data_IF_711880193681
#
_entry.id   IF_711880193681
#
_cell.length_a   1.000
_cell.length_b   1.000
_cell.length_c   1.000
_cell.angle_alpha   90.00
_cell.angle_beta   90.00
_cell.angle_gamma   90.00
#
_symmetry.space_group_name_H-M   'P 1'
#
loop_
_entity.id
_entity.type
_entity.pdbx_description
1 polymer ?
#
# COMPACT_ATOMS: atom_id res chain seq x y z
N UNK A 1 -4.46 -15.26 -28.24
CA UNK A 1 -4.21 -14.22 -27.38
C UNK A 1 -5.06 -13.35 -27.32
N UNK A 2 -5.50 -13.04 -26.04
CA UNK A 2 -6.74 -12.00 -25.78
C UNK A 2 -5.57 -10.37 -25.84
N UNK A 3 -7.11 -9.77 -26.53
CA UNK A 3 -6.61 -8.24 -26.36
C UNK A 3 -5.73 -7.69 -25.46
N UNK A 4 -6.03 -7.93 -24.21
CA UNK A 4 -5.34 -7.92 -23.16
C UNK A 4 -4.33 -8.30 -22.91
N UNK A 5 -3.48 -9.45 -22.75
CA UNK A 5 -2.38 -9.90 -23.16
C UNK A 5 -0.92 -9.37 -23.82
N UNK A 6 -1.95 -9.18 -25.35
CA UNK A 6 -1.25 -8.18 -26.39
C UNK A 6 -0.69 -6.52 -26.20
N UNK A 7 -1.52 -6.71 -25.38
CA UNK A 7 -1.35 -4.99 -24.77
C UNK A 7 -0.36 -5.01 -23.66
N UNK A 8 -0.42 -6.03 -22.52
CA UNK A 8 0.87 -6.14 -21.46
C UNK A 8 2.46 -6.67 -22.39
N UNK A 9 2.18 -7.16 -23.23
CA UNK A 9 3.66 -7.91 -24.14
C UNK A 9 4.26 -6.96 -24.44
N UNK A 10 3.47 -5.51 -25.82
CA UNK A 10 3.73 -4.70 -25.85
C UNK A 10 4.51 -3.45 -25.13
N UNK A 11 4.01 -3.40 -24.23
CA UNK A 11 3.80 -1.86 -23.25
C UNK A 11 5.08 -2.92 -22.48
N UNK A 12 5.16 -4.10 -22.13
CA UNK A 12 6.71 -4.93 -21.44
C UNK A 12 7.92 -5.08 -22.61
N UNK A 13 7.93 -4.86 -23.74
CA UNK A 13 8.74 -5.36 -24.65
C UNK A 13 10.27 -3.98 -24.72
N UNK A 14 11.02 -5.06 -25.04
CA UNK A 14 12.48 -3.77 -25.07
C UNK A 14 12.24 -3.00 -25.95
N UNK A 15 12.46 -1.59 -26.17
CA UNK A 15 12.77 -0.55 -27.41
C UNK A 15 12.55 0.71 -26.82
N UNK A 16 12.25 1.67 -27.08
CA UNK A 16 11.97 3.17 -27.03
C UNK A 16 10.36 2.85 -26.80
N UNK A 17 10.19 2.41 -26.93
CA UNK A 17 7.97 2.13 -26.86
C UNK A 17 7.71 1.37 -25.84
N UNK A 18 8.58 1.23 -24.53
CA UNK A 18 8.56 0.12 -23.27
C UNK A 18 7.81 1.40 -22.64
N UNK A 19 6.45 1.09 -22.22
CA UNK A 19 5.92 1.83 -21.11
C UNK A 19 6.24 1.20 -19.51
N UNK A 20 6.19 -0.45 -19.39
CA UNK A 20 6.13 -1.17 -18.06
C UNK A 20 7.29 -1.65 -18.00
N UNK A 21 7.84 -2.05 -16.81
CA UNK A 21 9.04 -3.10 -16.63
C UNK A 21 8.72 -4.62 -16.77
N UNK A 22 7.59 -4.57 -16.35
CA UNK A 22 6.93 -6.20 -16.48
C UNK A 22 5.40 -6.19 -15.74
N UNK A 23 4.75 -7.38 -15.74
CA UNK A 23 3.65 -7.54 -15.38
C UNK A 23 2.94 -8.69 -14.97
N UNK A 24 2.31 -9.31 -13.61
CA UNK A 24 2.14 -10.46 -13.45
C UNK A 24 0.32 -10.23 -12.80
N UNK A 25 -0.59 -11.08 -13.55
CA UNK A 25 -1.98 -10.51 -13.69
C UNK A 25 -2.15 -12.27 -13.30
N UNK A 26 -3.01 -12.10 -12.29
CA UNK A 26 -3.61 -13.14 -11.91
C UNK A 26 -5.22 -13.30 -11.16
N UNK A 27 -6.10 -13.87 -12.13
CA UNK A 27 -7.57 -14.58 -11.93
C UNK A 27 -7.62 -15.53 -11.73
N UNK A 28 -8.42 -15.74 -10.97
CA UNK A 28 -8.74 -16.92 -9.53
C UNK A 28 -10.50 -17.11 -9.65
N UNK A 29 -10.91 -18.14 -9.96
CA UNK A 29 -12.32 -18.00 -9.33
C UNK A 29 -12.82 -18.84 -7.93
N UNK A 30 -13.70 -19.30 -7.81
CA UNK A 30 -14.07 -20.04 -6.42
C UNK A 30 -14.29 -21.52 -7.35
N UNK A 31 -14.00 -22.16 -8.07
CA UNK A 31 -13.94 -23.41 -8.39
C UNK A 31 -12.46 -23.94 -9.01
N UNK A 32 -11.93 -23.13 -8.53
CA UNK A 32 -10.20 -22.79 -9.10
C UNK A 32 -9.55 -23.18 -9.93
N UNK A 33 -10.43 -22.66 -11.40
CA UNK A 33 -9.71 -21.90 -12.41
C UNK A 33 -8.70 -20.83 -12.23
N UNK A 34 -7.61 -21.13 -12.21
CA UNK A 34 -5.90 -20.39 -12.23
C UNK A 34 -6.07 -19.80 -14.01
N UNK A 35 -6.48 -18.52 -14.13
CA UNK A 35 -6.35 -17.84 -15.06
C UNK A 35 -5.27 -17.13 -14.58
N UNK A 36 -3.43 -17.98 -15.34
CA UNK A 36 -2.59 -16.90 -14.66
C UNK A 36 -1.77 -16.52 -15.93
N UNK A 37 -2.22 -14.97 -16.23
CA UNK A 37 -1.49 -14.51 -17.36
C UNK A 37 0.18 -13.60 -16.98
N UNK A 38 1.49 -14.57 -17.07
CA UNK A 38 2.43 -13.67 -16.63
C UNK A 38 3.39 -13.44 -17.74
N UNK A 39 3.05 -11.77 -17.72
CA UNK A 39 4.38 -11.45 -18.93
C UNK A 39 5.24 -11.05 -18.47
N UNK A 40 6.36 -11.93 -18.64
CA UNK A 40 8.01 -11.72 -17.99
C UNK A 40 8.31 -10.39 -19.06
N UNK A 41 8.10 -9.12 -18.32
CA UNK A 41 9.12 -8.34 -18.80
C UNK A 41 10.56 -8.77 -17.76
N UNK A 42 11.63 -7.66 -18.59
CA UNK A 42 13.01 -7.80 -17.92
C UNK A 42 13.11 -6.83 -16.87
N UNK A 43 14.23 -7.14 -15.82
CA UNK A 43 13.69 -6.21 -14.72
C UNK A 43 14.60 -5.27 -15.24
N UNK A 44 14.11 -4.11 -14.28
CA UNK A 44 15.16 -2.22 -14.44
C UNK A 44 16.70 -2.68 -14.78
N UNK A 45 17.15 -2.18 -15.65
CA UNK A 45 18.56 -2.55 -16.34
C UNK A 45 19.41 -1.67 -15.01
N UNK A 46 19.72 -2.48 -14.12
CA UNK A 46 20.66 -1.72 -13.03
C UNK A 46 22.56 -1.54 -14.01
N UNK A 47 22.85 -0.32 -14.22
CA UNK A 47 23.95 -0.39 -15.16
C UNK A 47 25.32 -0.97 -14.63
N UNK A 48 25.31 -0.83 -12.95
CA UNK A 48 26.74 -1.63 -12.59
C UNK A 48 26.82 -3.18 -12.27
N UNK A 49 25.64 -3.56 -12.46
CA UNK A 49 25.49 -5.49 -12.48
C UNK A 49 26.09 -6.00 -12.87
N UNK A 50 26.93 -7.26 -13.13
CA UNK A 50 26.73 -8.32 -14.63
C UNK A 50 26.01 -8.71 -15.12
N UNK A 51 25.58 -8.86 -16.30
CA UNK A 51 24.06 -9.62 -16.96
C UNK A 51 23.50 -11.03 -16.73
N UNK A 52 24.53 -11.50 -16.02
CA UNK A 52 23.86 -12.75 -15.36
C UNK A 52 22.86 -12.70 -14.03
N UNK A 53 23.38 -11.31 -13.19
CA UNK A 53 22.54 -10.93 -12.26
C UNK A 53 21.15 -10.21 -12.52
N UNK A 54 21.22 -9.48 -13.78
CA UNK A 54 20.23 -8.77 -14.29
C UNK A 54 19.33 -10.04 -14.62
N UNK A 55 19.27 -11.10 -14.82
CA UNK A 55 17.41 -12.08 -15.24
C UNK A 55 16.92 -12.57 -13.85
N UNK A 56 16.38 -11.63 -13.00
CA UNK A 56 15.54 -11.86 -12.47
C UNK A 56 14.42 -11.69 -13.02
N UNK A 57 13.68 -13.08 -13.48
CA UNK A 57 12.32 -12.79 -14.13
C UNK A 57 11.73 -12.17 -12.68
N UNK A 58 11.03 -11.61 -13.52
CA UNK A 58 9.54 -11.39 -12.86
C UNK A 58 8.56 -11.77 -12.68
N UNK A 59 8.54 -13.42 -12.08
CA UNK A 59 7.69 -14.31 -12.44
C UNK A 59 6.41 -14.35 -11.12
N UNK A 60 5.82 -15.16 -10.96
CA UNK A 60 4.84 -15.68 -9.75
C UNK A 60 5.71 -15.80 -8.51
N UNK A 61 7.26 -16.21 -8.50
CA UNK A 61 7.97 -16.68 -7.51
C UNK A 61 8.57 -15.26 -6.85
N UNK A 62 8.25 -14.05 -7.99
CA UNK A 62 9.01 -12.90 -6.95
C UNK A 62 8.89 -12.33 -6.01
N UNK A 63 9.40 -12.47 -4.91
CA UNK A 63 9.63 -11.66 -3.49
C UNK A 63 9.70 -9.81 -3.84
N UNK A 64 8.07 -9.70 -4.05
CA UNK A 64 7.93 -8.32 -4.11
C UNK A 64 7.63 -7.35 -2.98
N UNK A 65 8.35 -6.08 -2.58
CA UNK A 65 7.52 -5.54 -0.83
C UNK A 65 6.25 -5.28 -1.34
N UNK A 66 5.68 -5.98 -0.62
CA UNK A 66 3.83 -5.71 -0.14
C UNK A 66 3.43 -4.10 0.62
N UNK A 67 3.50 -2.97 -0.14
CA UNK A 67 3.67 -1.80 0.39
C UNK A 67 1.81 -1.62 0.84
N UNK A 68 1.07 -1.67 -0.28
CA UNK A 68 -0.47 -1.41 0.02
C UNK A 68 -0.82 -2.49 0.19
N UNK A 69 -0.97 -3.91 0.25
CA UNK A 69 -1.26 -4.79 0.63
C UNK A 69 -1.49 -5.22 2.03
N UNK A 70 -0.45 -4.76 2.77
CA UNK A 70 -0.13 -5.21 4.29
C UNK A 70 -1.49 -4.44 5.31
N UNK A 71 -2.22 -3.21 4.64
CA UNK A 71 -3.84 -3.20 6.03
C UNK A 71 -4.67 -4.62 5.46
N UNK A 72 -4.61 -5.33 4.25
CA UNK A 72 -5.20 -6.78 3.74
C UNK A 72 -4.96 -7.67 4.95
N UNK A 73 -3.97 -8.02 4.94
CA UNK A 73 -3.05 -9.18 6.04
C UNK A 73 -3.32 -9.04 7.39
N UNK A 74 -2.90 -7.49 7.81
CA UNK A 74 -3.39 -6.94 9.03
C UNK A 74 -4.48 -7.54 9.49
N UNK A 75 -5.67 -6.98 8.42
CA UNK A 75 -7.30 -6.87 8.63
C UNK A 75 -7.70 -8.42 8.75
N UNK A 76 -7.17 -9.27 7.86
CA UNK A 76 -7.08 -11.18 8.15
C UNK A 76 -7.07 -11.45 9.60
N UNK A 77 -5.61 -11.58 10.38
CA UNK A 77 -5.04 -11.04 11.80
C UNK A 77 -5.91 -10.95 12.58
N UNK A 78 -6.43 -9.44 12.57
CA UNK A 78 -7.54 -8.95 13.49
C UNK A 78 -9.08 -9.82 13.56
N UNK A 79 -9.71 -10.45 12.60
CA UNK A 79 -11.05 -10.98 12.38
C UNK A 79 -10.44 -12.44 12.60
N UNK A 80 -9.12 -12.78 12.97
CA UNK A 80 -8.93 -14.34 13.16
C UNK A 80 -9.23 -14.06 15.43
N UNK A 81 -8.69 -13.21 15.61
CA UNK A 81 -8.81 -12.58 16.99
C UNK A 81 -10.14 -12.65 17.05
N UNK A 82 -10.94 -12.07 16.62
CA UNK A 82 -12.33 -11.87 17.01
C UNK A 82 -13.85 -12.79 16.43
N UNK A 83 -13.04 -14.01 15.91
CA UNK A 83 -13.86 -15.23 15.85
C UNK A 83 -13.74 -15.92 16.60
N UNK A 84 -13.03 -16.17 17.81
CA UNK A 84 -12.66 -16.79 19.26
C UNK A 84 -13.22 -15.69 20.09
N UNK A 85 -13.69 -14.58 19.68
CA UNK A 85 -14.16 -13.65 20.87
C UNK A 85 -13.15 -12.73 21.85
N UNK A 86 -11.46 -13.13 21.34
CA UNK A 86 -10.51 -12.08 21.71
C UNK A 86 -10.54 -11.14 21.73
N UNK A 87 -11.25 -10.41 21.25
CA UNK A 87 -10.82 -9.09 20.56
C UNK A 87 -12.92 -8.75 20.21
N UNK A 88 -13.23 -7.57 20.01
CA UNK A 88 -14.45 -6.77 19.27
C UNK A 88 -14.13 -5.97 18.72
N UNK A 89 -14.18 -5.88 17.44
CA UNK A 89 -14.65 -4.57 16.31
C UNK A 89 -15.28 -3.35 17.25
N UNK A 90 -15.82 -3.29 18.00
CA UNK A 90 -16.70 -2.41 18.64
C UNK A 90 -15.63 -1.86 20.55
N UNK A 91 -14.82 -2.42 20.54
CA UNK A 91 -13.16 -2.42 21.60
C UNK A 91 -12.98 -1.00 21.35
N UNK A 92 -12.73 -0.08 22.52
CA UNK A 92 -11.86 1.04 22.21
C UNK A 92 -10.01 0.60 21.68
N UNK A 93 -9.80 1.12 20.90
CA UNK A 93 -8.57 0.82 20.38
C UNK A 93 -7.29 0.47 21.46
N UNK A 94 -7.57 1.68 22.45
CA UNK A 94 -6.80 1.90 23.91
C UNK A 94 -6.77 0.48 24.12
N UNK A 95 -7.60 -0.48 23.97
CA UNK A 95 -7.21 -2.29 24.55
C UNK A 95 -6.14 -2.59 23.94
N UNK A 96 -5.68 -2.59 22.57
CA UNK A 96 -4.77 -2.97 22.56
C UNK A 96 -3.37 -2.53 21.93
N UNK A 97 -3.81 -1.02 22.30
CA UNK A 97 -2.85 0.55 21.74
C UNK A 97 -2.72 1.41 22.93
N UNK A 98 -2.50 1.26 24.11
CA UNK A 98 -2.22 2.17 25.16
C UNK A 98 -1.99 3.47 24.80
N UNK A 99 -1.07 3.46 24.38
CA UNK A 99 -0.39 4.99 23.63
C UNK A 99 -1.69 6.01 22.83
N UNK A 100 -2.75 5.00 22.37
CA UNK A 100 -4.04 5.87 22.16
C UNK A 100 -5.10 6.33 23.08
N UNK A 101 -4.59 6.03 24.47
CA UNK A 101 -6.08 6.30 25.21
C UNK A 101 -6.59 7.62 25.56
N UNK A 102 -5.68 8.68 25.16
CA UNK A 102 -5.96 9.76 24.79
C UNK A 102 -5.16 10.88 23.62
N UNK A 103 -6.02 10.61 22.66
CA UNK A 103 -5.17 11.15 21.56
C UNK A 103 -6.32 12.47 21.30
N UNK A 104 -5.43 13.19 20.84
CA UNK A 104 -5.58 14.82 20.49
C UNK A 104 -5.82 14.94 18.81
N UNK A 105 -6.85 15.98 18.69
CA UNK A 105 -7.17 15.71 17.31
C UNK A 105 -6.52 17.16 16.75
N UNK A 106 -5.97 17.64 15.40
CA UNK A 106 -5.43 18.67 15.06
C UNK A 106 -6.12 18.97 14.34
N UNK A 107 -6.16 20.52 14.53
CA UNK A 107 -7.47 21.33 13.92
C UNK A 107 -6.87 22.36 13.20
N UNK A 108 -6.01 22.91 13.31
CA UNK A 108 -5.31 24.27 12.59
C UNK A 108 -4.00 24.24 12.98
N UNK A 109 -3.62 25.71 12.70
CA UNK A 109 -3.10 26.71 12.92
C UNK A 109 -3.39 27.70 13.48
N UNK A 110 -3.23 28.24 14.75
CA UNK A 110 -3.74 29.88 14.76
C UNK A 110 -3.00 31.27 14.22
N UNK A 111 -3.47 32.08 14.44
CA UNK A 111 -2.70 33.22 13.94
C UNK A 111 -1.60 33.77 14.40
N UNK A 112 -0.86 33.35 15.05
CA UNK A 112 0.46 33.21 15.39
C UNK A 112 1.00 31.97 15.11
N UNK A 113 0.83 31.10 13.91
CA UNK A 113 1.21 29.89 13.27
C UNK A 113 1.61 28.61 14.20
N UNK A 114 0.99 28.74 15.40
CA UNK A 114 0.98 27.79 16.61
C UNK A 114 0.02 26.34 16.15
N UNK A 115 0.52 25.05 16.10
CA UNK A 115 -0.66 24.11 15.92
C UNK A 115 -1.49 24.12 16.86
N UNK A 116 -3.14 24.13 16.69
CA UNK A 116 -4.28 23.84 17.29
C UNK A 116 -4.55 22.66 17.77
N UNK A 117 -4.66 21.74 18.77
CA UNK A 117 -5.57 20.29 19.21
C UNK A 117 -7.05 20.48 19.72
N UNK A 118 -7.80 19.47 19.74
CA UNK A 118 -8.87 19.29 20.18
C UNK A 118 -9.04 17.95 20.72
N UNK A 119 -10.39 17.45 21.97
CA UNK A 119 -10.18 16.38 22.04
C UNK A 119 -11.48 15.72 20.77
N UNK A 120 -10.98 14.45 20.81
CA UNK A 120 -11.90 13.43 20.15
C UNK A 120 -13.20 13.62 20.45
N UNK A 121 -14.32 13.86 19.70
CA UNK A 121 -15.87 13.71 20.19
C UNK A 121 -16.14 11.95 20.60
N UNK A 122 -15.55 11.21 19.95
CA UNK A 122 -15.59 9.95 19.95
C UNK A 122 -14.49 9.05 19.84
N UNK A 123 -14.56 7.89 20.58
CA UNK A 123 -13.45 6.92 21.24
C UNK A 123 -13.06 6.28 19.60
N UNK A 124 -12.19 6.18 19.49
CA UNK A 124 -11.67 5.29 18.57
C UNK A 124 -11.82 3.75 18.48
N UNK A 125 -12.46 3.29 17.45
CA UNK A 125 -12.42 1.67 17.88
C UNK A 125 -11.64 0.85 16.92
N UNK A 126 -11.59 -0.46 17.08
CA UNK A 126 -11.06 -1.42 16.26
C UNK A 126 -11.69 -1.30 14.95
N UNK A 127 -13.04 -1.29 14.60
CA UNK A 127 -13.48 -1.07 13.59
C UNK A 127 -13.38 0.28 12.65
N UNK A 128 -13.37 1.06 13.46
CA UNK A 128 -12.65 2.72 12.83
C UNK A 128 -11.15 2.66 12.51
N UNK A 129 -10.46 1.79 12.87
CA UNK A 129 -8.97 1.81 11.89
C UNK A 129 -9.27 0.81 11.18
N UNK A 130 -9.90 -0.06 11.47
CA UNK A 130 -9.96 -1.41 9.92
C UNK A 130 -10.61 -0.27 8.64
N UNK A 131 -11.40 0.26 8.95
CA UNK A 131 -12.19 0.93 7.70
C UNK A 131 -11.86 2.36 7.50
N UNK A 132 -10.37 2.67 7.78
CA UNK A 132 -10.15 3.81 7.49
C UNK A 132 -11.01 5.46 7.87
N UNK A 133 -11.42 5.29 8.86
CA UNK A 133 -12.22 6.09 9.78
C UNK A 133 -11.80 6.92 11.04
N UNK A 134 -10.85 5.98 11.97
CA UNK A 134 -10.15 6.74 13.21
C UNK A 134 -9.71 8.10 13.05
N UNK A 135 -9.69 8.69 11.74
CA UNK A 135 -9.04 10.16 11.43
C UNK A 135 -7.60 10.27 11.56
N UNK A 136 -7.09 9.16 11.84
CA UNK A 136 -5.24 8.98 11.39
C UNK A 136 -4.40 8.94 10.30
N UNK A 137 -3.63 9.72 9.56
CA UNK A 137 -3.20 10.37 8.69
C UNK A 137 -1.95 9.83 8.76
N UNK A 138 -1.30 9.46 7.22
CA UNK A 138 -0.27 9.41 7.09
C UNK A 138 0.58 10.93 6.84
N UNK A 139 1.83 11.38 7.39
CA UNK A 139 2.44 12.39 7.32
C UNK A 139 3.03 12.29 5.74
N UNK A 140 2.33 12.92 4.84
CA UNK A 140 3.30 13.27 3.75
C UNK A 140 4.25 14.02 3.44
N UNK A 141 5.65 13.68 2.76
CA UNK A 141 6.51 14.76 3.42
C UNK A 141 5.97 16.17 2.01
N UNK A 142 6.41 17.58 3.49
CA UNK A 142 6.28 18.68 2.96
C UNK A 142 7.45 19.10 1.91
N UNK A 143 6.92 18.78 0.54
CA UNK A 143 7.84 20.20 -0.73
C UNK A 143 8.11 21.18 -0.10
N UNK A 144 8.93 20.98 0.69
CA UNK A 144 10.03 22.51 1.20
C UNK A 144 11.18 22.45 -0.17
N UNK A 145 10.78 22.49 -0.74
CA UNK A 145 12.07 23.16 -2.03
C UNK A 145 11.11 24.05 -2.95
N UNK A 146 10.87 25.60 -2.90
CA UNK A 146 10.49 25.95 -3.39
C UNK A 146 12.33 26.73 -4.24
N UNK A 147 12.89 25.35 -5.19
CA UNK A 147 13.94 25.67 -5.93
C UNK A 147 13.35 27.11 -7.01
N UNK A 148 14.39 28.28 -6.04
CA UNK A 148 14.88 29.37 -6.70
C UNK A 148 14.80 29.12 -8.53
N UNK A 149 14.59 29.52 -9.44
CA UNK A 149 14.12 29.05 -10.91
C UNK A 149 14.84 31.04 -11.10
N UNK A 150 16.25 31.22 -11.81
CA UNK A 150 16.54 32.37 -12.61
C UNK A 150 16.29 31.65 -14.25
N UNK A 151 15.59 32.42 -14.49
CA UNK A 151 15.02 32.27 -16.36
C UNK A 151 14.78 33.45 -16.89
#
# INVERSE_FOLDING_TARGET
>A
MFAFEQWFEKAASQGPEREIPSSVAIAVDQDDMNHLHEIRGHPIRKPHLPSRLQTHLFGHRHVGGLLHQTPHLTSISLLQLIEPELLSLDAPIASLLPELSDPSVFTGFNSATAPEFTKPEKGVTVRMMMSHQSGVRYRAPLHHEAADCPG
#
